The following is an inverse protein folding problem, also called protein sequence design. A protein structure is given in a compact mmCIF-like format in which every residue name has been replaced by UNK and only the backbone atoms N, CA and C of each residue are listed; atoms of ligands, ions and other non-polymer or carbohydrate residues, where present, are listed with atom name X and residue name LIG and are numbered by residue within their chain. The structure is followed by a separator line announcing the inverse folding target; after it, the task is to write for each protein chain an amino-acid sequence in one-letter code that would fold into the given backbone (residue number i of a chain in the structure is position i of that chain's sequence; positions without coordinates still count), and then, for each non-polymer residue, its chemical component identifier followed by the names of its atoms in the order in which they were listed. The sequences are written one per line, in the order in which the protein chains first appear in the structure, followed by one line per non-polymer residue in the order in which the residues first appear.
data_IF_661573296480
#
_entry.id   IF_661573296480
#
_cell.length_a   1.000
_cell.length_b   1.000
_cell.length_c   1.000
_cell.angle_alpha   90.00
_cell.angle_beta   90.00
_cell.angle_gamma   90.00
#
_symmetry.space_group_name_H-M   'P 1'
#
loop_
_entity.id
_entity.type
_entity.pdbx_description
1 polymer ?
#
# COMPACT_ATOMS: atom_id res chain seq x y z
N UNK A 1 8.28 -34.73 -24.43
CA UNK A 1 7.97 -32.99 -24.81
C UNK A 1 6.25 -33.04 -23.81
N UNK A 2 6.17 -32.08 -23.22
CA UNK A 2 5.30 -32.74 -22.53
C UNK A 2 4.51 -30.76 -23.01
N UNK A 3 3.70 -31.27 -24.08
CA UNK A 3 2.62 -30.16 -24.65
C UNK A 3 1.40 -29.71 -23.39
N UNK A 4 1.57 -28.72 -22.45
CA UNK A 4 1.04 -28.18 -21.69
C UNK A 4 -0.56 -27.61 -22.34
N UNK A 5 -1.24 -28.57 -22.74
CA UNK A 5 -2.48 -27.76 -22.95
C UNK A 5 -2.76 -26.68 -22.27
N UNK A 6 -2.86 -25.68 -22.28
CA UNK A 6 -3.33 -24.82 -21.25
C UNK A 6 -4.65 -24.42 -20.89
N UNK A 7 -4.40 -24.84 -19.47
CA UNK A 7 -5.69 -25.63 -18.35
C UNK A 7 -6.48 -23.76 -18.57
N UNK A 8 -5.88 -22.87 -18.50
CA UNK A 8 -6.42 -21.26 -18.72
C UNK A 8 -6.72 -20.69 -19.64
N UNK A 9 -7.39 -20.77 -20.48
CA UNK A 9 -7.54 -20.04 -21.62
C UNK A 9 -7.49 -18.62 -21.90
N UNK A 10 -8.13 -18.26 -20.58
CA UNK A 10 -7.87 -16.39 -20.18
C UNK A 10 -6.40 -15.91 -19.78
N UNK A 11 -5.43 -16.77 -19.38
CA UNK A 11 -3.96 -15.79 -18.83
C UNK A 11 -3.61 -15.25 -20.06
N UNK A 12 -2.66 -14.32 -19.69
CA UNK A 12 -2.06 -13.06 -20.50
C UNK A 12 -1.25 -14.05 -21.27
N UNK A 13 -0.24 -15.05 -21.21
CA UNK A 13 -0.21 -16.01 -22.16
C UNK A 13 -0.50 -16.36 -23.02
N UNK A 14 -2.28 -16.43 -23.60
CA UNK A 14 -2.83 -16.79 -24.64
C UNK A 14 -3.40 -15.34 -25.66
N UNK A 15 -2.76 -14.16 -24.73
CA UNK A 15 -2.98 -12.85 -25.16
C UNK A 15 -2.25 -12.61 -26.45
N UNK A 16 -2.83 -11.82 -27.34
CA UNK A 16 -1.44 -11.17 -27.84
C UNK A 16 -0.55 -9.93 -27.29
N UNK A 17 0.81 -9.66 -27.74
CA UNK A 17 1.90 -8.86 -27.02
C UNK A 17 0.73 -7.84 -27.19
N UNK A 18 0.45 -7.21 -27.79
CA UNK A 18 -0.32 -5.66 -28.43
C UNK A 18 -1.23 -5.69 -26.91
N UNK A 19 -2.16 -6.29 -26.95
CA UNK A 19 -3.39 -6.36 -25.91
C UNK A 19 -2.97 -6.37 -24.64
N UNK A 20 -1.81 -6.97 -24.19
CA UNK A 20 -1.00 -6.89 -22.90
C UNK A 20 -0.53 -5.32 -22.92
N UNK A 21 -0.11 -4.78 -23.91
CA UNK A 21 0.57 -3.69 -23.93
C UNK A 21 -0.44 -2.76 -23.56
N UNK A 22 -1.56 -2.88 -24.17
CA UNK A 22 -2.65 -1.75 -23.86
C UNK A 22 -3.25 -2.17 -22.69
N UNK A 23 -3.41 -3.03 -22.69
CA UNK A 23 -4.02 -3.43 -20.81
C UNK A 23 -2.82 -2.79 -19.69
N UNK A 24 -1.86 -3.12 -19.75
CA UNK A 24 -0.25 -2.53 -18.88
C UNK A 24 -0.76 -1.21 -18.90
N UNK A 25 -0.87 -0.39 -20.33
CA UNK A 25 -0.65 1.09 -20.17
C UNK A 25 -1.88 2.19 -19.76
N UNK A 26 -3.03 1.03 -19.44
CA UNK A 26 -4.50 1.38 -19.19
C UNK A 26 -4.24 1.76 -17.02
N UNK A 27 -3.43 0.91 -16.94
CA UNK A 27 -2.93 0.55 -15.24
C UNK A 27 -2.62 1.80 -14.48
N UNK A 28 -2.46 3.10 -15.13
CA UNK A 28 -1.68 4.33 -14.56
C UNK A 28 -2.65 5.62 -15.08
N UNK A 29 -3.21 5.27 -16.11
CA UNK A 29 -4.58 6.37 -17.15
C UNK A 29 -5.93 5.90 -16.42
N UNK A 30 -6.17 5.43 -15.63
CA UNK A 30 -7.73 5.75 -14.78
C UNK A 30 -7.42 6.20 -13.49
N UNK A 31 -6.38 6.32 -12.72
CA UNK A 31 -5.98 7.30 -11.96
C UNK A 31 -6.01 8.86 -12.18
N UNK A 32 -6.22 9.21 -13.85
CA UNK A 32 -5.91 10.32 -14.22
C UNK A 32 -6.90 11.56 -13.97
N UNK A 33 -8.19 11.10 -13.55
CA UNK A 33 -9.46 12.37 -13.07
C UNK A 33 -9.00 12.85 -12.08
N UNK A 34 -7.60 12.98 -11.16
CA UNK A 34 -7.46 13.85 -10.19
C UNK A 34 -6.21 14.57 -10.73
N UNK A 35 -6.14 14.71 -11.74
CA UNK A 35 -4.36 15.60 -11.79
C UNK A 35 -4.39 15.77 -13.81
N UNK A 36 -4.69 16.52 -14.34
CA UNK A 36 -4.37 16.59 -15.32
C UNK A 36 -2.70 16.84 -15.88
N UNK A 37 -1.89 15.83 -16.95
CA UNK A 37 -0.61 15.76 -17.15
C UNK A 37 -0.25 17.14 -17.73
N UNK A 38 -0.08 18.40 -16.45
CA UNK A 38 1.00 19.40 -16.71
C UNK A 38 2.32 18.98 -16.91
N UNK A 39 2.43 17.73 -17.68
CA UNK A 39 4.38 17.56 -17.97
C UNK A 39 4.93 18.37 -19.30
N UNK A 40 4.64 19.73 -19.01
CA UNK A 40 4.52 20.91 -19.54
C UNK A 40 4.76 22.81 -18.63
N UNK A 41 5.98 22.88 -18.39
CA UNK A 41 5.75 23.82 -18.04
C UNK A 41 5.09 24.35 -16.61
N UNK A 42 5.44 23.50 -15.48
CA UNK A 42 4.82 24.26 -14.22
C UNK A 42 6.30 24.79 -13.59
N UNK A 43 6.74 26.35 -13.74
CA UNK A 43 8.14 26.93 -12.93
C UNK A 43 7.32 27.17 -11.47
N UNK A 44 6.67 25.86 -10.92
CA UNK A 44 6.41 25.90 -9.81
C UNK A 44 7.40 24.59 -8.44
N UNK A 45 8.48 25.20 -9.03
CA UNK A 45 9.66 24.52 -8.84
C UNK A 45 9.79 24.93 -6.86
N UNK A 46 8.98 26.13 -6.67
CA UNK A 46 9.04 26.88 -5.29
C UNK A 46 8.38 25.75 -4.21
N UNK A 47 9.51 25.10 -3.52
CA UNK A 47 9.68 24.69 -2.74
C UNK A 47 9.38 22.94 -2.80
N UNK A 48 9.84 22.46 -4.01
CA UNK A 48 10.73 21.12 -4.42
C UNK A 48 11.78 21.34 -5.09
N UNK A 49 12.64 20.06 -4.30
CA UNK A 49 13.82 19.61 -5.07
C UNK A 49 14.21 19.24 -6.39
N UNK A 50 14.94 19.13 -7.42
CA UNK A 50 15.19 18.75 -8.38
C UNK A 50 15.18 17.11 -8.57
N UNK A 51 15.31 16.23 -7.42
CA UNK A 51 14.46 14.53 -7.00
C UNK A 51 13.13 14.68 -7.27
N UNK A 52 12.54 15.99 -7.47
CA UNK A 52 10.73 15.62 -6.92
C UNK A 52 10.25 15.67 -5.71
N UNK A 53 11.18 15.71 -4.48
CA UNK A 53 10.63 15.38 -3.38
C UNK A 53 9.99 16.86 -2.18
N UNK A 54 9.72 17.57 -1.87
CA UNK A 54 9.73 18.94 -1.10
C UNK A 54 10.89 19.20 -0.87
N UNK A 55 11.31 20.37 -0.48
CA UNK A 55 11.99 20.88 0.15
C UNK A 55 11.47 21.00 1.81
N UNK A 56 12.34 20.68 2.80
CA UNK A 56 11.80 21.07 4.06
C UNK A 56 11.61 22.11 4.72
N UNK A 57 10.42 22.27 4.87
CA UNK A 57 9.83 23.48 5.28
C UNK A 57 9.45 24.63 4.80
N UNK A 58 9.13 24.24 3.10
CA UNK A 58 8.36 24.98 2.41
C UNK A 58 7.22 24.67 2.69
N UNK A 59 6.14 25.57 2.23
CA UNK A 59 4.69 26.02 2.02
C UNK A 59 4.18 24.70 1.69
N UNK A 60 4.57 24.28 0.16
CA UNK A 60 4.53 23.11 -0.17
C UNK A 60 4.30 21.76 0.44
N UNK A 61 5.31 21.31 1.33
CA UNK A 61 5.47 20.49 2.11
C UNK A 61 4.57 20.66 3.51
N UNK A 62 3.83 21.57 3.47
CA UNK A 62 3.55 22.29 4.94
C UNK A 62 1.84 21.82 4.74
N UNK A 63 1.22 21.88 2.97
CA UNK A 63 -0.07 22.51 2.58
C UNK A 63 0.10 20.82 2.34
N UNK A 64 0.98 19.85 1.25
CA UNK A 64 1.05 18.25 1.20
C UNK A 64 0.82 17.52 2.36
N UNK A 65 1.50 17.89 3.84
CA UNK A 65 1.73 17.03 5.17
C UNK A 65 0.46 17.25 5.42
N UNK A 66 -0.61 18.61 5.47
CA UNK A 66 -1.82 18.82 6.24
C UNK A 66 -2.95 18.08 5.65
N UNK A 67 -3.06 18.48 3.98
CA UNK A 67 -3.76 17.78 3.49
C UNK A 67 -3.51 16.29 3.14
N UNK A 68 -2.15 15.22 3.28
CA UNK A 68 -2.48 13.80 3.78
C UNK A 68 -2.85 13.36 4.96
N UNK A 69 -2.69 14.43 5.90
CA UNK A 69 -3.30 13.79 7.62
C UNK A 69 -4.68 13.80 7.16
N UNK A 70 -5.40 15.17 6.79
CA UNK A 70 -7.51 15.15 7.08
C UNK A 70 -7.41 13.73 6.34
N UNK A 71 -7.11 13.33 4.90
CA UNK A 71 -7.05 11.92 4.60
C UNK A 71 -7.28 10.96 4.89
N UNK A 72 -6.03 10.73 6.24
CA UNK A 72 -5.28 9.85 7.46
C UNK A 72 -6.92 9.65 8.21
N UNK A 73 -7.77 10.39 8.87
CA UNK A 73 -8.43 10.42 9.50
C UNK A 73 -10.34 10.08 9.14
N UNK A 74 -10.00 9.30 7.77
CA UNK A 74 -11.56 8.85 7.16
C UNK A 74 -11.21 7.55 7.29
N UNK A 75 -10.24 6.93 7.46
CA UNK A 75 -10.58 5.32 7.45
C UNK A 75 -10.79 5.46 9.36
N UNK A 76 -12.09 5.03 9.73
CA UNK A 76 -11.74 4.88 10.85
C UNK A 76 -11.89 3.09 10.97
N UNK A 77 -10.12 2.66 10.76
CA UNK A 77 -9.98 1.33 11.11
C UNK A 77 -10.35 1.35 12.51
N UNK A 78 -11.17 0.17 12.77
CA UNK A 78 -11.78 -0.50 14.25
C UNK A 78 -10.38 -0.32 15.27
N UNK A 79 -10.83 0.00 15.88
CA UNK A 79 -9.96 0.40 17.24
C UNK A 79 -10.02 -1.39 18.00
N UNK A 80 -9.90 -2.33 17.07
CA UNK A 80 -9.69 -3.92 17.99
C UNK A 80 -8.20 -3.71 17.87
N UNK A 81 -7.77 -2.90 19.24
CA UNK A 81 -7.01 -3.11 20.01
C UNK A 81 -7.19 -4.78 19.87
N UNK A 82 -6.48 -5.68 19.66
CA UNK A 82 -6.57 -6.92 20.21
C UNK A 82 -5.57 -6.81 21.46
N UNK A 83 -6.20 -6.72 22.57
CA UNK A 83 -5.93 -7.31 24.35
C UNK A 83 -5.72 -8.33 24.04
N UNK A 84 -4.45 -9.15 23.51
CA UNK A 84 -4.16 -10.12 23.43
C UNK A 84 -3.86 -10.77 25.46
N UNK A 85 -5.12 -11.43 25.71
CA UNK A 85 -5.29 -11.50 27.52
C UNK A 85 -4.49 -12.32 27.24
N UNK A 86 -2.97 -12.46 28.00
CA UNK A 86 -1.87 -13.32 28.61
C UNK A 86 -2.43 -14.51 29.30
N UNK A 87 -3.00 -15.39 28.84
CA UNK A 87 -3.56 -16.55 28.85
C UNK A 87 -2.10 -17.00 30.48
N UNK A 88 -2.25 -16.89 31.47
CA UNK A 88 -1.06 -17.45 32.37
C UNK A 88 -1.88 -18.71 32.13
N UNK A 89 -0.73 -19.64 31.99
CA UNK A 89 -0.88 -20.83 32.39
C UNK A 89 -0.60 -21.42 33.84
N UNK A 90 -0.67 -21.37 34.76
CA UNK A 90 -0.40 -21.54 36.27
C UNK A 90 0.07 -23.37 35.96
N UNK A 91 0.84 -23.69 35.74
CA UNK A 91 1.42 -25.14 36.04
C UNK A 91 1.46 -25.51 37.40
N UNK A 92 0.45 -25.51 37.81
CA UNK A 92 0.24 -26.01 39.14
C UNK A 92 0.97 -27.13 39.25
N UNK A 93 2.17 -27.64 39.51
CA UNK A 93 3.29 -29.00 40.36
C UNK A 93 3.09 -28.86 41.55
N UNK A 94 1.66 -29.47 41.93
CA UNK A 94 1.53 -29.98 43.55
C UNK A 94 2.59 -31.50 43.62
N UNK A 95 3.61 -31.24 43.73
CA UNK A 95 4.52 -31.85 44.47
C UNK A 95 4.61 -31.67 46.38
N UNK A 96 3.81 -32.53 46.69
CA UNK A 96 3.57 -33.06 48.42
C UNK A 96 4.38 -33.52 48.29
N UNK A 97 5.44 -33.27 49.14
CA UNK A 97 6.32 -34.50 49.61
C UNK A 97 6.75 -33.97 51.52
N UNK A 98 6.05 -35.09 51.83
CA UNK A 98 6.36 -35.58 53.40
C UNK A 98 5.18 -36.50 54.31
N UNK A 99 5.78 -37.64 54.38
CA UNK A 99 6.64 -38.18 55.38
C UNK A 99 6.28 -38.72 56.75
N UNK A 100 5.83 -40.13 56.49
CA UNK A 100 5.99 -40.89 57.61
C UNK A 100 6.17 -42.48 56.83
#
# INVERSE_FOLDING_TARGET
MSTTKNTNPGNFANRSTEEVKEVASMGGRASHRGHEDTSGQHSDTAGRNANGSFTKGSEAAKEAGHKGGMHSHDHDGVANGDKVTESKVEVGVSMSFNLI
#
